data_IF_554638852787
#
_entry.id   IF_554638852787
#
_cell.length_a   1.000
_cell.length_b   1.000
_cell.length_c   1.000
_cell.angle_alpha   90.00
_cell.angle_beta   90.00
_cell.angle_gamma   90.00
#
_symmetry.space_group_name_H-M   'P 1'
#
loop_
_entity.id
_entity.type
_entity.pdbx_description
1 polymer ?
#
# COMPACT_ATOMS: atom_id res chain seq x y z
N UNK A 1 55.43 15.44 -17.45
CA UNK A 1 54.66 14.93 -17.22
C UNK A 1 54.14 14.11 -18.99
N UNK A 2 54.31 13.06 -18.78
CA UNK A 2 53.63 12.34 -20.19
C UNK A 2 52.17 13.23 -20.57
N UNK A 3 52.11 14.02 -21.29
CA UNK A 3 50.72 14.87 -21.75
C UNK A 3 49.49 13.08 -22.33
N UNK A 4 48.71 13.17 -22.07
CA UNK A 4 47.57 12.26 -22.25
C UNK A 4 47.48 12.41 -23.80
N UNK A 5 47.41 11.61 -24.93
CA UNK A 5 47.18 11.83 -26.44
C UNK A 5 45.84 11.61 -26.70
N UNK A 6 45.42 12.77 -27.53
CA UNK A 6 43.60 13.11 -27.76
C UNK A 6 42.88 11.75 -28.20
N UNK A 7 43.74 10.28 -28.82
CA UNK A 7 43.51 9.15 -28.61
C UNK A 7 43.33 8.66 -27.78
N UNK A 8 43.83 8.84 -26.56
CA UNK A 8 43.83 7.95 -25.16
C UNK A 8 42.21 8.24 -24.95
N UNK A 9 42.29 10.13 -25.32
CA UNK A 9 40.86 10.45 -24.40
C UNK A 9 39.78 10.61 -24.83
N UNK A 10 39.82 9.91 -26.53
CA UNK A 10 38.67 9.67 -27.35
C UNK A 10 38.19 7.78 -26.45
N UNK A 11 39.37 7.13 -26.14
CA UNK A 11 38.90 5.67 -26.08
C UNK A 11 38.24 5.91 -24.68
N UNK A 12 38.90 6.75 -23.82
CA UNK A 12 38.37 7.02 -21.84
C UNK A 12 36.65 7.31 -22.37
N UNK A 13 36.65 7.96 -23.63
CA UNK A 13 35.09 9.20 -23.36
C UNK A 13 34.34 7.58 -23.74
N UNK A 14 34.57 7.08 -24.86
CA UNK A 14 33.90 5.71 -25.63
C UNK A 14 33.35 5.30 -24.33
N UNK A 15 34.37 4.98 -23.74
CA UNK A 15 34.44 3.61 -22.51
C UNK A 15 33.20 4.21 -21.21
N UNK A 16 33.56 5.52 -21.13
CA UNK A 16 32.44 5.91 -19.84
C UNK A 16 31.16 6.00 -21.05
N UNK A 17 31.09 6.27 -22.06
CA UNK A 17 29.83 6.74 -22.74
C UNK A 17 28.87 4.59 -23.30
N UNK A 18 29.93 4.05 -23.03
CA UNK A 18 29.46 2.64 -22.68
C UNK A 18 28.92 1.92 -21.44
N UNK A 19 29.60 2.49 -20.82
CA UNK A 19 29.33 2.23 -19.47
C UNK A 19 27.94 2.62 -18.88
N UNK A 20 28.19 3.91 -19.40
CA UNK A 20 26.90 5.20 -18.92
C UNK A 20 25.47 4.37 -19.59
N UNK A 21 25.30 3.86 -20.42
CA UNK A 21 24.41 3.36 -21.27
C UNK A 21 24.22 1.94 -20.67
N UNK A 22 24.99 1.39 -20.26
CA UNK A 22 25.08 -0.21 -20.11
C UNK A 22 24.07 0.45 -18.76
N UNK A 23 24.46 0.88 -18.17
CA UNK A 23 23.66 1.24 -16.32
C UNK A 23 22.40 2.26 -16.53
N UNK A 24 21.90 3.08 -17.25
CA UNK A 24 20.33 2.93 -17.73
C UNK A 24 20.05 2.06 -18.24
N UNK A 25 20.51 0.86 -18.92
CA UNK A 25 19.68 -0.07 -19.13
C UNK A 25 19.47 -1.43 -18.00
N UNK A 26 20.57 -1.10 -17.24
CA UNK A 26 20.45 -2.27 -16.38
C UNK A 26 19.79 -1.87 -14.84
N UNK A 27 19.22 -0.55 -14.81
CA UNK A 27 18.36 0.18 -14.05
C UNK A 27 17.09 -0.63 -14.66
N UNK A 28 16.42 -1.92 -13.89
CA UNK A 28 15.35 -3.06 -14.11
C UNK A 28 14.05 -1.70 -14.36
N UNK A 29 13.50 -1.30 -15.54
CA UNK A 29 12.88 -0.03 -15.69
C UNK A 29 11.25 -0.86 -15.17
N UNK A 30 11.61 -1.97 -14.75
CA UNK A 30 9.54 -2.44 -14.24
C UNK A 30 9.98 -2.21 -12.94
N UNK A 31 10.81 -2.15 -11.96
CA UNK A 31 10.59 -1.56 -10.43
C UNK A 31 10.43 -0.01 -9.82
N UNK A 32 11.04 1.15 -11.16
CA UNK A 32 10.39 1.80 -11.00
C UNK A 32 9.24 2.24 -11.55
N UNK A 33 8.19 1.38 -12.71
CA UNK A 33 7.21 1.39 -12.91
C UNK A 33 6.24 0.39 -11.89
N UNK A 34 6.61 -0.16 -10.86
CA UNK A 34 5.64 -0.70 -9.94
C UNK A 34 5.45 0.23 -8.85
N UNK A 35 6.69 1.47 -8.28
CA UNK A 35 6.56 2.06 -7.63
C UNK A 35 5.33 3.09 -8.04
N UNK A 36 5.19 3.68 -9.24
CA UNK A 36 4.30 4.23 -10.21
C UNK A 36 2.70 3.86 -9.84
N UNK A 37 2.64 2.40 -10.49
CA UNK A 37 1.46 2.08 -10.34
C UNK A 37 0.92 1.78 -9.11
N UNK A 38 1.34 1.06 -8.20
CA UNK A 38 1.06 0.97 -6.87
C UNK A 38 0.88 2.69 -6.40
N UNK A 39 1.13 3.61 -6.53
CA UNK A 39 0.92 4.97 -5.75
C UNK A 39 -0.34 5.35 -6.38
N UNK A 40 -0.64 5.39 -7.67
CA UNK A 40 -1.47 5.69 -8.22
C UNK A 40 -3.03 4.92 -8.24
N UNK A 41 -2.40 3.58 -8.11
CA UNK A 41 -3.66 2.75 -7.55
C UNK A 41 -4.64 3.44 -6.20
N UNK A 42 -3.25 3.42 -5.17
CA UNK A 42 -3.56 3.72 -3.91
C UNK A 42 -4.26 5.40 -3.88
N UNK A 43 -3.85 6.19 -4.52
CA UNK A 43 -4.60 7.41 -4.65
C UNK A 43 -5.89 7.35 -5.21
N UNK A 44 -5.92 6.58 -6.49
CA UNK A 44 -7.16 6.28 -7.62
C UNK A 44 -8.56 5.63 -6.28
N UNK A 45 -7.75 4.82 -5.47
CA UNK A 45 -8.97 4.11 -4.77
C UNK A 45 -9.35 5.25 -3.58
N UNK A 46 -8.38 5.82 -2.96
CA UNK A 46 -8.70 6.69 -1.96
C UNK A 46 -9.42 7.81 -2.10
N UNK A 47 -9.44 8.65 -3.41
CA UNK A 47 -10.24 9.04 -3.64
C UNK A 47 -11.44 8.89 -4.18
N UNK A 48 -11.62 7.49 -4.96
CA UNK A 48 -12.92 7.35 -5.26
C UNK A 48 -13.80 6.53 -4.13
N UNK A 49 -12.84 6.09 -2.90
CA UNK A 49 -13.73 5.36 -1.34
C UNK A 49 -14.00 7.14 -1.26
N UNK A 50 -13.35 7.80 -1.14
CA UNK A 50 -13.48 9.40 -0.21
C UNK A 50 -14.69 10.09 -1.04
N UNK A 51 -14.78 10.23 -1.72
CA UNK A 51 -16.10 10.90 -2.54
C UNK A 51 -17.10 10.65 -3.02
N UNK A 52 -16.91 8.74 -2.89
CA UNK A 52 -18.51 7.96 -3.19
C UNK A 52 -19.22 7.90 -1.81
N UNK A 53 -18.46 7.65 -0.50
CA UNK A 53 -18.94 8.04 0.42
C UNK A 53 -19.03 9.13 1.28
N UNK A 54 -18.58 10.41 1.13
CA UNK A 54 -19.25 12.08 0.59
C UNK A 54 -20.86 11.96 0.60
N UNK A 55 -20.95 10.94 -0.69
CA UNK A 55 -22.56 10.80 -1.04
C UNK A 55 -23.20 10.18 -0.72
N UNK A 56 -22.78 9.03 0.65
CA UNK A 56 -23.96 7.97 1.03
C UNK A 56 -23.52 8.29 2.10
N UNK A 57 -25.07 7.62 3.04
CA UNK A 57 -25.18 7.86 4.35
C UNK A 57 -24.67 6.11 5.13
N UNK A 58 -24.12 5.28 4.23
CA UNK A 58 -23.71 4.06 4.70
C UNK A 58 -22.71 3.61 4.17
N UNK A 59 -22.04 2.52 4.55
CA UNK A 59 -20.94 1.88 3.83
C UNK A 59 -21.71 0.85 3.17
N UNK A 60 -21.11 0.47 2.41
CA UNK A 60 -21.88 -0.59 1.43
C UNK A 60 -22.04 -1.89 2.16
N UNK A 61 -23.33 -2.49 1.85
CA UNK A 61 -23.39 -3.67 2.44
C UNK A 61 -23.34 -5.27 1.87
N UNK A 62 -23.48 -4.63 0.66
CA UNK A 62 -22.57 -6.05 -0.46
C UNK A 62 -21.35 -5.27 -1.29
N UNK A 63 -20.71 -6.28 -1.86
CA UNK A 63 -19.69 -6.44 -2.50
C UNK A 63 -20.15 -5.93 -4.05
N UNK A 64 -21.27 -6.11 -4.62
CA UNK A 64 -21.89 -5.07 -5.58
C UNK A 64 -21.74 -3.72 -5.47
N UNK A 65 -22.63 -3.17 -4.40
CA UNK A 65 -22.61 -1.76 -3.94
C UNK A 65 -21.25 -1.44 -3.58
N UNK A 66 -20.47 -2.09 -3.27
CA UNK A 66 -19.38 -1.74 -3.12
C UNK A 66 -18.33 -1.74 -4.16
N UNK A 67 -18.32 -3.05 -5.40
CA UNK A 67 -17.58 -2.46 -6.45
C UNK A 67 -18.13 -1.42 -7.07
N UNK A 68 -19.92 -1.25 -7.39
CA UNK A 68 -20.54 0.01 -8.31
C UNK A 68 -20.27 1.21 -7.77
N UNK A 69 -19.60 1.15 -6.18
CA UNK A 69 -19.12 2.68 -5.58
C UNK A 69 -18.03 2.74 -6.14
N UNK A 70 -16.95 2.01 -6.32
CA UNK A 70 -16.13 2.24 -7.10
C UNK A 70 -15.44 2.94 -8.53
N UNK A 71 -16.66 2.33 -9.12
CA UNK A 71 -16.78 2.53 -10.63
C UNK A 71 -17.34 4.30 -10.64
N UNK A 72 -17.90 4.92 -9.82
CA UNK A 72 -18.53 6.29 -10.32
C UNK A 72 -16.57 7.17 -10.13
N UNK A 73 -15.55 6.84 -10.08
CA UNK A 73 -15.16 8.14 -9.08
C UNK A 73 -13.77 7.50 -10.39
N UNK A 74 -13.85 5.72 -10.42
CA UNK A 74 -12.29 5.67 -10.98
C UNK A 74 -12.37 5.31 -12.30
N UNK A 75 -11.33 5.58 -12.84
CA UNK A 75 -11.35 5.18 -14.80
C UNK A 75 -11.44 4.25 -14.78
N UNK A 76 -12.77 2.99 -15.40
CA UNK A 76 -12.75 1.58 -15.42
C UNK A 76 -12.91 1.90 -17.28
N UNK A 77 -12.10 0.91 -17.69
CA UNK A 77 -12.31 0.31 -18.89
C UNK A 77 -13.50 -1.05 -19.36
N UNK A 78 -13.67 -1.88 -17.92
CA UNK A 78 -14.53 -2.70 -17.88
C UNK A 78 -15.47 -3.37 -16.22
N UNK A 79 -16.37 -3.52 -16.13
CA UNK A 79 -16.80 -3.48 -14.86
C UNK A 79 -17.71 -4.51 -14.63
N UNK A 80 -17.17 -5.91 -13.73
CA UNK A 80 -18.18 -6.89 -13.86
C UNK A 80 -18.39 -7.00 -12.26
N UNK A 81 -19.14 -6.13 -11.16
CA UNK A 81 -19.42 -5.69 -10.19
C UNK A 81 -20.60 -6.79 -10.14
N UNK A 82 -21.70 -7.27 -10.90
CA UNK A 82 -22.47 -8.43 -10.65
C UNK A 82 -22.29 -9.59 -10.89
N UNK A 83 -21.05 -10.28 -11.83
CA UNK A 83 -20.48 -11.07 -12.14
C UNK A 83 -19.22 -11.57 -11.29
N UNK A 84 -19.01 -12.29 -11.68
CA UNK A 84 -17.59 -13.33 -11.05
C UNK A 84 -17.61 -13.63 -9.26
N UNK A 85 -17.32 -14.50 -8.77
CA UNK A 85 -16.99 -14.80 -7.71
C UNK A 85 -15.84 -13.80 -6.86
N UNK A 86 -16.65 -13.49 -5.71
CA UNK A 86 -16.03 -13.00 -4.53
C UNK A 86 -15.00 -13.52 -4.02
N UNK A 87 -13.53 -13.19 -4.15
CA UNK A 87 -12.03 -13.86 -3.19
C UNK A 87 -12.48 -13.90 -1.82
N UNK A 88 -11.60 -14.43 -1.51
CA UNK A 88 -11.22 -14.79 0.05
C UNK A 88 -10.20 -13.86 0.29
N UNK A 89 -10.58 -13.11 1.46
CA UNK A 89 -9.37 -12.51 2.37
C UNK A 89 -7.91 -13.07 2.09
N UNK A 90 -8.39 -14.22 2.37
CA UNK A 90 -6.83 -15.30 2.03
C UNK A 90 -6.12 -16.12 0.88
N UNK A 91 -6.92 -14.92 -0.48
CA UNK A 91 -6.81 -15.74 -2.10
C UNK A 91 -5.17 -15.67 -2.31
N UNK A 92 -4.82 -17.13 -2.37
CA UNK A 92 -3.61 -16.80 -3.09
C UNK A 92 -3.64 -17.54 -4.87
N UNK A 93 -5.02 -17.39 -5.39
CA UNK A 93 -5.35 -17.68 -6.67
C UNK A 93 -6.07 -17.01 -6.90
N UNK A 94 -5.85 -15.98 -8.36
CA UNK A 94 -7.00 -14.76 -8.98
C UNK A 94 -7.35 -15.17 -10.03
N UNK A 95 -8.54 -16.17 -10.10
CA UNK A 95 -8.92 -16.15 -11.40
C UNK A 95 -9.20 -15.05 -12.38
N UNK A 96 -9.15 -14.78 -13.87
CA UNK A 96 -9.74 -13.89 -14.68
C UNK A 96 -11.15 -13.66 -14.44
N UNK A 97 -11.67 -14.96 -14.33
CA UNK A 97 -13.15 -15.02 -14.32
C UNK A 97 -14.14 -14.27 -13.19
N UNK A 98 -12.79 -14.12 -12.20
CA UNK A 98 -13.73 -13.29 -10.71
C UNK A 98 -13.11 -11.69 -10.81
N UNK A 99 -12.65 -11.75 -11.76
CA UNK A 99 -12.43 -10.23 -11.76
C UNK A 99 -13.59 -9.01 -11.94
N UNK A 100 -13.29 -8.39 -11.20
CA UNK A 100 -14.73 -7.42 -10.45
C UNK A 100 -14.43 -6.17 -11.36
N UNK A 101 -12.91 -5.11 -11.79
CA UNK A 101 -12.90 -4.15 -12.74
C UNK A 101 -11.17 -3.98 -12.93
N UNK A 102 -11.71 -3.65 -14.65
CA UNK A 102 -10.35 -3.23 -15.41
C UNK A 102 -10.17 -1.94 -15.45
N UNK A 103 -9.42 -1.16 -14.72
CA UNK A 103 -8.71 0.13 -15.24
C UNK A 103 -8.12 0.18 -16.72
N UNK A 104 -8.44 1.59 -17.08
CA UNK A 104 -8.66 2.01 -17.98
C UNK A 104 -6.66 1.71 -18.84
N UNK A 105 -5.73 1.98 -17.55
CA UNK A 105 -4.53 1.71 -17.67
C UNK A 105 -4.38 -0.17 -17.46
N UNK A 106 -5.53 -0.93 -17.65
CA UNK A 106 -5.07 -2.43 -18.01
C UNK A 106 -4.89 -3.03 -16.55
N UNK A 107 -5.01 -2.39 -15.69
CA UNK A 107 -4.44 -2.88 -13.90
C UNK A 107 -6.39 -3.79 -13.72
N UNK A 108 -5.77 -4.65 -13.16
CA UNK A 108 -7.01 -5.62 -12.89
C UNK A 108 -7.34 -6.05 -11.70
N UNK A 109 -8.65 -5.51 -10.75
CA UNK A 109 -8.96 -5.77 -9.69
C UNK A 109 -10.00 -6.45 -8.72
N UNK A 110 -9.56 -7.35 -7.80
CA UNK A 110 -10.34 -8.52 -7.72
C UNK A 110 -11.20 -7.85 -6.18
N UNK A 111 -12.17 -8.28 -5.78
CA UNK A 111 -12.86 -8.05 -4.28
C UNK A 111 -12.67 -9.44 -3.02
N UNK A 112 -12.37 -9.40 -2.24
CA UNK A 112 -12.40 -9.88 -1.28
C UNK A 112 -13.70 -9.61 -0.46
N UNK A 113 -14.51 -10.84 0.11
CA UNK A 113 -15.78 -10.50 1.08
C UNK A 113 -15.90 -11.62 1.94
N UNK A 114 -16.71 -11.25 3.10
CA UNK A 114 -17.35 -11.70 3.68
C UNK A 114 -18.68 -12.71 3.36
N UNK A 115 -18.19 -13.59 2.22
CA UNK A 115 -19.67 -13.87 1.52
C UNK A 115 -20.59 -13.29 1.01
N UNK A 116 -20.15 -12.30 0.07
CA UNK A 116 -20.99 -11.23 -0.67
C UNK A 116 -20.86 -10.03 0.50
N UNK A 117 -20.89 -10.07 1.73
CA UNK A 117 -20.75 -8.82 2.64
C UNK A 117 -19.29 -8.18 3.40
N UNK A 118 -19.05 -6.62 3.67
CA UNK A 118 -18.11 -6.28 4.46
C UNK A 118 -17.89 -7.40 5.40
N UNK A 119 -16.53 -7.44 5.85
CA UNK A 119 -15.57 -7.97 6.83
C UNK A 119 -15.98 -6.75 8.41
N UNK A 120 -15.76 -7.63 9.07
CA UNK A 120 -15.35 -6.91 10.54
C UNK A 120 -14.27 -7.05 11.13
N UNK A 121 -13.28 -5.94 11.46
CA UNK A 121 -11.92 -6.12 11.94
C UNK A 121 -12.57 -5.74 13.48
N UNK A 122 -11.90 -6.41 14.58
CA UNK A 122 -11.91 -6.37 16.10
C UNK A 122 -10.67 -5.82 16.03
N UNK A 123 -10.50 -5.19 17.21
CA UNK A 123 -9.35 -5.05 17.63
C UNK A 123 -9.63 -3.87 19.43
N UNK A 124 -8.55 -4.16 20.10
CA UNK A 124 -9.07 -3.60 21.18
C UNK A 124 -8.18 -2.28 21.59
N UNK A 125 -8.32 -1.18 21.60
CA UNK A 125 -8.95 0.26 21.72
C UNK A 125 -7.59 0.38 23.08
N UNK A 126 -7.46 1.93 23.13
CA UNK A 126 -6.26 1.87 24.44
C UNK A 126 -7.27 1.93 25.75
N UNK A 127 -8.40 2.50 25.43
CA UNK A 127 -8.96 2.52 26.54
C UNK A 127 -9.83 0.80 27.22
N UNK A 128 -9.51 -0.07 26.11
CA UNK A 128 -9.98 -1.56 26.64
C UNK A 128 -11.37 -1.76 25.59
N UNK A 129 -12.02 -0.74 25.33
CA UNK A 129 -13.25 -0.69 24.65
C UNK A 129 -12.86 -1.62 22.59
N UNK A 130 -14.23 -2.31 22.70
CA UNK A 130 -13.57 -2.83 21.35
C UNK A 130 -13.65 -1.97 20.18
N UNK A 131 -12.99 -1.99 19.32
CA UNK A 131 -12.95 -0.86 17.53
C UNK A 131 -13.52 -1.93 16.65
N UNK A 132 -14.84 -2.13 16.72
CA UNK A 132 -15.31 -2.29 15.04
C UNK A 132 -15.06 -1.74 14.08
N UNK A 133 -14.09 -2.41 13.28
CA UNK A 133 -14.39 -1.39 11.36
C UNK A 133 -14.29 -2.30 10.47
N UNK A 134 -15.75 -2.04 9.84
CA UNK A 134 -16.19 -2.53 8.38
C UNK A 134 -14.89 -2.29 7.41
N UNK A 135 -14.95 -3.56 6.72
CA UNK A 135 -13.88 -3.24 5.13
C UNK A 135 -14.50 -4.50 4.21
N UNK A 136 -13.66 -3.66 3.22
CA UNK A 136 -13.16 -4.61 1.96
C UNK A 136 -12.16 -4.77 1.53
N UNK A 137 -11.55 -5.91 1.09
CA UNK A 137 -10.02 -5.97 0.63
C UNK A 137 -10.23 -5.87 -1.18
N UNK A 138 -9.63 -5.19 -1.59
CA UNK A 138 -9.27 -5.02 -3.01
C UNK A 138 -7.76 -5.28 -3.63
N UNK A 139 -7.77 -6.16 -4.01
CA UNK A 139 -6.71 -6.95 -4.65
C UNK A 139 -6.45 -6.42 -6.22
N UNK A 140 -5.19 -5.77 -6.54
CA UNK A 140 -4.55 -5.20 -7.65
C UNK A 140 -3.70 -5.80 -8.15
N UNK A 141 -3.99 -6.27 -9.63
CA UNK A 141 -2.75 -6.76 -10.13
C UNK A 141 -2.17 -5.22 -10.77
N UNK A 142 -0.91 -4.87 -10.60
CA UNK A 142 -0.08 -3.65 -10.89
C UNK A 142 0.27 -4.00 -12.72
N UNK A 143 0.84 -5.41 -12.78
CA UNK A 143 1.17 -5.89 -14.41
C UNK A 143 0.00 -6.08 -15.25
N UNK A 144 -1.14 -6.17 -14.70
CA UNK A 144 -2.28 -6.25 -15.82
C UNK A 144 -2.32 -7.85 -16.04
N UNK A 145 -2.21 -7.70 -17.97
CA UNK A 145 -2.33 -8.51 -18.81
C UNK A 145 -1.05 -9.19 -19.06
N UNK A 146 0.20 -8.43 -18.32
CA UNK A 146 1.74 -8.98 -19.02
C UNK A 146 2.22 -10.18 -18.06
N UNK A 147 1.13 -11.44 -18.24
CA UNK A 147 1.59 -12.39 -16.63
C UNK A 147 3.09 -12.92 -17.19
N UNK A 148 2.90 -13.64 -16.40
CA UNK A 148 2.65 -14.38 -15.40
C UNK A 148 2.52 -13.17 -13.71
N UNK A 149 2.01 -13.45 -13.20
CA UNK A 149 1.31 -12.47 -12.29
C UNK A 149 1.04 -12.91 -10.62
N UNK A 150 2.10 -12.53 -9.79
CA UNK A 150 2.27 -13.67 -8.67
C UNK A 150 2.18 -12.56 -7.44
N UNK A 151 1.38 -13.15 -6.29
CA UNK A 151 1.04 -12.54 -5.05
C UNK A 151 1.83 -12.86 -3.75
N UNK A 152 2.83 -13.71 -4.14
CA UNK A 152 3.40 -14.57 -3.22
C UNK A 152 5.09 -14.04 -3.09
N UNK A 153 5.91 -13.49 -2.21
CA UNK A 153 6.96 -12.42 -2.53
C UNK A 153 8.10 -14.02 -2.65
N UNK A 154 8.12 -15.08 -2.37
CA UNK A 154 9.03 -15.70 -2.62
C UNK A 154 8.43 -17.49 -3.13
N UNK A 155 9.29 -17.98 -4.38
CA UNK A 155 8.69 -18.79 -4.86
C UNK A 155 8.84 -20.22 -3.69
N UNK A 156 9.17 -20.24 -2.45
CA UNK A 156 9.06 -21.94 -2.12
C UNK A 156 8.21 -21.36 -0.31
N UNK A 157 7.50 -20.33 -0.02
CA UNK A 157 6.40 -20.69 1.17
C UNK A 157 7.48 -19.98 2.23
N UNK A 158 8.71 -19.90 2.15
CA UNK A 158 9.59 -19.26 3.44
C UNK A 158 9.07 -17.41 3.74
N UNK A 159 8.59 -17.28 4.45
CA UNK A 159 8.04 -15.59 5.05
C UNK A 159 9.17 -15.12 5.35
N UNK A 160 9.70 -14.15 4.76
CA UNK A 160 10.82 -13.41 5.03
C UNK A 160 11.51 -12.83 3.79
N UNK A 161 11.35 -11.05 3.86
CA UNK A 161 12.21 -10.50 3.39
C UNK A 161 13.82 -10.66 3.17
N UNK A 162 14.60 -11.10 2.06
CA UNK A 162 16.02 -10.64 1.40
C UNK A 162 15.79 -9.80 0.44
N UNK A 163 17.32 -9.31 0.16
CA UNK A 163 17.39 -8.16 -1.10
C UNK A 163 17.32 -8.90 -2.21
N UNK A 164 16.97 -10.52 -2.40
CA UNK A 164 16.79 -10.73 -3.82
C UNK A 164 15.49 -11.09 -4.27
N UNK A 165 14.42 -11.26 -3.07
CA UNK A 165 13.11 -11.28 -2.90
C UNK A 165 12.46 -10.31 -4.01
N UNK A 166 11.65 -10.33 -5.26
CA UNK A 166 11.09 -10.23 -6.30
C UNK A 166 9.28 -9.46 -6.18
N UNK A 167 9.53 -8.14 -6.42
CA UNK A 167 8.35 -7.66 -6.18
C UNK A 167 6.92 -8.34 -6.96
N UNK A 168 5.79 -8.33 -5.98
CA UNK A 168 4.97 -9.40 -6.56
C UNK A 168 3.82 -8.04 -7.78
N UNK A 169 3.26 -8.79 -8.10
CA UNK A 169 2.37 -8.12 -9.06
C UNK A 169 0.89 -7.58 -8.71
N UNK A 170 0.76 -8.46 -7.45
CA UNK A 170 -0.75 -8.51 -7.11
C UNK A 170 -0.96 -8.35 -5.56
N UNK A 171 -1.16 -7.15 -5.37
CA UNK A 171 -0.74 -6.04 -4.12
C UNK A 171 -2.61 -5.84 -3.34
N UNK A 172 -2.51 -5.95 -1.86
CA UNK A 172 -3.79 -5.70 -1.37
C UNK A 172 -3.64 -4.27 -0.38
N UNK A 173 -5.12 -4.01 -0.62
CA UNK A 173 -5.72 -2.92 -0.02
C UNK A 173 -6.54 -2.93 0.94
N UNK A 174 -6.76 -2.59 2.42
CA UNK A 174 -8.27 -2.76 2.80
C UNK A 174 -8.59 -1.48 2.77
N UNK A 175 -9.49 -1.37 2.36
CA UNK A 175 -10.82 -0.05 2.38
C UNK A 175 -11.79 -0.17 3.52
N UNK A 176 -11.93 0.74 4.35
CA UNK A 176 -12.73 0.91 5.31
C UNK A 176 -13.58 1.84 5.43
N UNK A 177 -15.07 1.61 6.66
CA UNK A 177 -16.15 2.37 6.42
C UNK A 177 -15.90 3.76 6.75
N UNK A 178 -14.56 4.21 7.47
CA UNK A 178 -14.25 5.41 7.51
C UNK A 178 -13.55 6.16 6.43
N UNK A 179 -13.78 5.33 5.25
CA UNK A 179 -13.53 5.95 4.12
C UNK A 179 -11.74 6.07 3.55
N UNK A 180 -11.11 5.07 4.10
CA UNK A 180 -9.24 5.24 4.48
C UNK A 180 -9.23 4.29 3.81
N UNK A 181 -8.14 4.01 3.06
CA UNK A 181 -7.60 2.78 2.36
C UNK A 181 -6.22 2.79 2.58
N UNK A 182 -6.06 1.57 3.25
CA UNK A 182 -4.95 0.80 4.01
C UNK A 182 -3.83 -0.13 3.43
N UNK A 183 -2.98 0.24 2.86
CA UNK A 183 -2.12 -0.33 2.47
C UNK A 183 -1.95 -1.93 3.42
N UNK A 184 -1.51 -3.21 2.34
CA UNK A 184 -1.62 -4.48 3.55
C UNK A 184 -0.37 -5.06 2.45
N UNK A 185 0.23 -6.25 3.43
CA UNK A 185 1.51 -7.16 2.62
C UNK A 185 2.59 -6.69 2.66
N UNK A 186 3.19 -6.98 1.22
CA UNK A 186 4.52 -6.48 1.03
C UNK A 186 5.00 -5.14 1.03
N UNK A 187 3.80 -4.52 0.23
CA UNK A 187 4.04 -3.00 -0.16
C UNK A 187 4.84 -2.37 1.46
N UNK A 188 4.01 -2.89 2.51
CA UNK A 188 4.01 -2.02 3.65
C UNK A 188 5.53 -2.05 4.02
N UNK A 189 6.66 -2.77 3.97
CA UNK A 189 7.51 -3.04 4.16
C UNK A 189 8.84 -2.91 3.44
N UNK A 190 8.09 -2.78 1.96
CA UNK A 190 9.68 -2.85 0.83
C UNK A 190 9.10 -1.46 0.27
N UNK A 191 9.90 -0.76 0.44
CA UNK A 191 9.90 0.85 0.17
C UNK A 191 10.22 0.97 -1.32
N UNK A 192 10.57 0.06 -2.41
CA UNK A 192 10.22 -0.47 -3.62
C UNK A 192 8.39 0.62 -4.34
N UNK A 193 7.76 -0.31 -3.65
CA UNK A 193 6.34 0.34 -3.80
C UNK A 193 6.08 1.59 -3.49
N UNK A 194 6.05 2.12 -2.55
CA UNK A 194 6.01 3.16 -2.28
C UNK A 194 7.02 3.85 -0.75
N UNK A 195 7.30 4.97 -0.26
CA UNK A 195 7.74 6.00 0.87
C UNK A 195 6.35 6.34 1.57
N UNK A 196 6.72 6.22 2.71
CA UNK A 196 5.65 7.06 3.62
C UNK A 196 6.76 8.16 4.56
N UNK A 197 6.02 9.19 4.90
CA UNK A 197 6.67 9.69 6.53
C UNK A 197 5.19 9.91 6.91
N UNK A 198 5.80 10.12 8.49
CA UNK A 198 5.02 10.19 9.68
C UNK A 198 4.85 11.59 9.85
N UNK A 199 4.00 12.50 9.80
CA UNK A 199 3.67 13.54 9.95
C UNK A 199 3.16 14.23 11.67
N UNK A 200 3.94 14.81 12.45
CA UNK A 200 3.47 15.21 13.59
C UNK A 200 2.54 16.57 13.76
N UNK A 201 2.15 17.08 14.45
CA UNK A 201 1.45 18.35 14.86
C UNK A 201 2.73 19.56 14.94
N UNK A 202 1.96 20.66 14.47
CA UNK A 202 2.52 21.69 14.42
C UNK A 202 3.04 22.33 15.93
N UNK A 203 4.12 22.27 15.97
CA UNK A 203 5.09 22.75 17.31
C UNK A 203 4.95 24.18 17.00
N UNK A 204 4.46 25.06 16.04
CA UNK A 204 4.76 26.35 15.80
C UNK A 204 3.82 26.46 14.71
N UNK A 205 2.95 27.72 14.50
CA UNK A 205 1.70 28.25 14.04
C UNK A 205 2.23 28.61 12.37
N UNK A 206 4.02 28.87 12.26
CA UNK A 206 4.37 29.31 11.20
C UNK A 206 4.89 27.70 10.21
N UNK A 207 4.97 26.70 10.93
CA UNK A 207 4.88 25.55 10.16
C UNK A 207 3.81 24.65 9.97
N UNK A 208 2.79 24.65 9.46
CA UNK A 208 1.50 23.93 9.30
C UNK A 208 1.44 22.25 9.30
N UNK A 209 2.46 22.15 8.44
CA UNK A 209 3.01 20.86 8.33
C UNK A 209 3.75 20.25 9.65
N UNK A 210 3.97 20.71 10.55
CA UNK A 210 4.73 20.26 12.13
C UNK A 210 6.14 19.99 11.31
N UNK A 211 6.32 18.76 12.17
CA UNK A 211 7.52 18.14 11.96
C UNK A 211 7.17 17.08 11.66
N UNK A 212 8.53 16.34 10.37
CA UNK A 212 8.14 15.30 9.20
C UNK A 212 9.47 14.51 9.83
N UNK A 213 9.34 13.19 9.73
CA UNK A 213 9.73 11.94 9.58
C UNK A 213 10.74 12.05 8.16
N UNK A 214 12.08 11.60 8.02
CA UNK A 214 12.47 10.94 6.79
C UNK A 214 11.54 10.09 5.91
N UNK A 215 11.75 9.97 4.85
CA UNK A 215 11.19 8.67 3.93
C UNK A 215 11.49 7.59 4.01
N UNK A 216 10.47 6.55 5.19
CA UNK A 216 10.56 5.51 5.29
C UNK A 216 9.79 4.64 4.62
N UNK A 217 9.85 2.70 5.10
CA UNK A 217 8.97 2.11 4.58
C UNK A 217 7.19 2.49 5.46
N UNK A 218 6.07 2.11 4.97
CA UNK A 218 5.16 2.60 5.17
C UNK A 218 4.77 1.80 6.86
N UNK A 219 5.22 0.30 7.38
CA UNK A 219 5.37 -0.10 8.16
C UNK A 219 6.02 0.82 9.58
N UNK A 220 7.13 1.41 8.83
CA UNK A 220 8.16 1.89 10.38
C UNK A 220 7.02 3.69 9.92
N UNK A 221 6.74 4.12 9.53
CA UNK A 221 5.61 5.42 9.17
C UNK A 221 4.53 5.38 10.59
N UNK A 222 4.25 4.49 10.19
CA UNK A 222 2.89 3.86 11.01
C UNK A 222 3.15 3.65 12.47
N UNK A 223 4.31 2.91 12.44
CA UNK A 223 5.02 2.71 13.46
C UNK A 223 5.67 4.05 14.52
N UNK A 224 6.20 4.82 13.81
CA UNK A 224 6.55 6.03 14.06
C UNK A 224 5.32 7.53 14.45
N UNK A 225 4.27 7.49 13.43
CA UNK A 225 2.99 7.70 13.88
C UNK A 225 2.40 7.39 15.07
N UNK A 226 2.20 6.60 15.22
CA UNK A 226 1.40 5.77 16.12
C UNK A 226 1.30 5.16 17.20
N UNK A 227 2.65 4.17 17.07
CA UNK A 227 3.22 3.42 17.86
C UNK A 227 2.55 1.71 17.84
N UNK A 228 2.11 1.76 19.62
CA UNK A 228 0.91 0.66 20.02
C UNK A 228 -0.48 1.17 19.90
N UNK A 229 -0.42 2.74 20.02
CA UNK A 229 -1.67 2.98 20.07
C UNK A 229 -2.55 2.81 19.08
N UNK A 230 -3.82 2.26 19.04
CA UNK A 230 -5.24 2.11 18.28
C UNK A 230 -6.27 2.83 18.40
N UNK A 231 -6.83 2.96 17.66
CA UNK A 231 -8.10 4.14 17.32
C UNK A 231 -9.15 4.22 16.54
N UNK A 232 -10.36 4.04 16.61
CA UNK A 232 -11.08 3.72 15.29
C UNK A 232 -10.93 5.35 14.72
N UNK A 233 -10.90 6.40 15.17
CA UNK A 233 -10.70 7.85 14.78
C UNK A 233 -9.43 8.19 13.79
N UNK A 234 -8.61 7.24 13.80
CA UNK A 234 -7.09 6.54 13.06
C UNK A 234 -7.35 5.17 12.76
N UNK A 235 -8.00 4.93 11.13
CA UNK A 235 -8.00 4.07 11.03
C UNK A 235 -6.68 3.65 10.48
N UNK A 236 -5.56 4.13 10.15
CA UNK A 236 -4.62 3.19 9.72
C UNK A 236 -3.84 2.83 10.57
N UNK A 237 -4.31 3.36 12.36
CA UNK A 237 -3.33 2.63 12.99
C UNK A 237 -3.68 1.39 13.53
N UNK A 238 -4.96 0.50 13.11
CA UNK A 238 -5.71 -0.51 13.62
C UNK A 238 -4.74 -1.58 12.77
N UNK A 239 -4.53 -2.85 12.84
CA UNK A 239 -3.84 -4.00 12.56
C UNK A 239 -4.25 -5.11 11.90
N UNK A 240 -4.90 -4.41 10.89
CA UNK A 240 -5.63 -5.11 9.82
C UNK A 240 -5.12 -6.59 9.24
N UNK A 241 -3.42 -6.65 9.25
CA UNK A 241 -2.80 -7.40 8.89
C UNK A 241 -3.10 -9.22 9.66
N UNK A 242 -3.75 -8.86 10.32
CA UNK A 242 -4.14 -9.98 12.20
C UNK A 242 -5.87 -10.91 11.21
N UNK A 243 -6.21 -9.91 10.77
CA UNK A 243 -7.18 -10.53 9.57
C UNK A 243 -7.07 -11.95 8.46
N UNK A 244 -5.52 -11.60 8.50
CA UNK A 244 -5.07 -12.60 6.90
C UNK A 244 -4.59 -14.01 8.13
N UNK A 245 -4.72 -15.13 7.90
CA UNK A 245 -4.06 -16.14 7.65
C UNK A 245 -2.93 -16.03 7.35
N UNK A 246 -1.98 -16.72 8.39
CA UNK A 246 -0.74 -17.26 8.60
C UNK A 246 0.14 -17.59 7.26
N UNK A 247 -0.54 -18.41 6.36
CA UNK A 247 -0.30 -18.52 5.40
C UNK A 247 -1.00 -18.12 3.80
N UNK A 248 -1.15 -16.38 4.48
CA UNK A 248 -2.35 -15.51 3.31
C UNK A 248 -0.50 -15.29 2.57
N UNK A 249 -0.74 -14.75 1.55
CA UNK A 249 0.48 -13.88 0.67
C UNK A 249 1.07 -12.17 1.21
N UNK A 250 -0.36 -12.11 1.84
CA UNK A 250 -0.53 -10.44 2.53
C UNK A 250 -0.30 -10.43 3.98
N UNK A 251 0.02 -11.95 4.53
CA UNK A 251 0.34 -11.71 5.84
C UNK A 251 1.58 -11.29 6.36
N UNK A 252 2.57 -10.87 6.06
CA UNK A 252 3.39 -9.73 6.59
C UNK A 252 4.34 -10.12 7.66
N UNK A 253 5.46 -10.74 8.01
CA UNK A 253 6.41 -11.07 9.47
C UNK A 253 6.89 -9.71 9.07
N UNK A 254 6.57 -8.86 9.96
CA UNK A 254 7.05 -7.22 10.41
C UNK A 254 8.32 -7.59 11.23
N UNK A 255 9.24 -6.57 10.85
CA UNK A 255 10.45 -6.56 11.64
C UNK A 255 10.18 -5.87 12.66
N UNK A 256 10.92 -6.52 13.68
CA UNK A 256 11.17 -6.07 15.49
C UNK A 256 11.01 -4.28 15.40
N UNK A 257 10.50 -4.18 15.58
CA UNK A 257 10.83 -2.15 15.55
C UNK A 257 12.14 -1.71 15.86
N UNK A 258 12.70 -1.03 15.58
CA UNK A 258 14.23 -0.59 15.78
C UNK A 258 14.01 0.33 17.14
N UNK A 259 15.19 -0.03 18.04
CA UNK A 259 15.05 0.76 19.83
C UNK A 259 14.83 2.05 19.48
N UNK A 260 14.15 2.65 18.74
CA UNK A 260 13.31 4.09 18.61
C UNK A 260 12.12 3.90 20.17
N UNK A 261 12.15 5.07 21.01
CA UNK A 261 11.71 5.18 21.72
C UNK A 261 10.36 5.18 21.96
N UNK A 262 9.96 3.70 22.70
CA UNK A 262 8.77 2.81 22.15
C UNK A 262 7.32 3.93 23.37
N UNK A 263 7.34 4.86 24.22
CA UNK A 263 7.04 5.25 25.37
C UNK A 263 5.72 5.48 24.73
N UNK A 264 5.30 6.28 23.49
CA UNK A 264 3.81 6.89 23.52
C UNK A 264 4.16 7.21 22.07
N UNK A 265 3.32 6.73 21.00
CA UNK A 265 3.07 7.43 19.74
C UNK A 265 2.95 8.97 20.05
N UNK A 266 2.59 9.91 18.86
CA UNK A 266 1.85 10.97 19.14
C UNK A 266 0.32 11.34 20.09
N UNK A 267 0.79 10.79 21.55
CA UNK A 267 -0.15 10.81 22.15
C UNK A 267 -0.48 12.26 23.14
N UNK A 268 -1.20 13.06 22.87
CA UNK A 268 -1.94 13.88 23.66
C UNK A 268 -1.78 13.67 25.01
N UNK A 269 -1.14 13.74 26.44
CA UNK A 269 -1.29 13.55 27.86
C UNK A 269 -2.90 13.37 28.12
N UNK A 270 -3.47 11.89 28.37
CA UNK A 270 -4.63 11.60 28.40
C UNK A 270 -5.57 10.70 27.64
N UNK A 271 -4.86 9.52 27.06
CA UNK A 271 -5.11 8.48 25.98
C UNK A 271 -6.21 9.09 24.55
N UNK A 272 -5.44 10.27 24.96
CA UNK A 272 -6.72 11.04 22.98
C UNK A 272 -5.08 11.04 22.30
N UNK A 273 -5.46 10.23 20.89
CA UNK A 273 -4.90 10.24 19.88
C UNK A 273 -4.29 11.69 19.30
N UNK A 274 -2.83 11.62 19.35
CA UNK A 274 -2.81 13.38 18.94
C UNK A 274 -2.40 13.29 17.65
N UNK A 275 -2.91 13.97 16.56
CA UNK A 275 -3.28 14.37 15.01
C UNK A 275 -2.10 14.18 14.36
N UNK A 276 -1.24 12.99 14.65
CA UNK A 276 -0.30 12.39 13.93
C UNK A 276 -0.65 11.33 12.24
N UNK A 277 -0.36 11.18 11.51
CA UNK A 277 -0.84 10.59 10.33
C UNK A 277 0.73 10.17 9.79
N UNK A 278 0.18 9.25 8.92
CA UNK A 278 1.24 8.47 7.59
C UNK A 278 0.59 9.59 6.65
N UNK A 279 1.57 10.16 5.81
CA UNK A 279 1.84 10.75 4.66
C UNK A 279 2.46 9.57 3.69
N UNK A 280 1.56 9.43 2.76
CA UNK A 280 2.22 8.40 1.65
C UNK A 280 3.18 9.40 1.20
N UNK A 281 4.46 9.57 0.25
CA UNK A 281 4.80 10.41 -0.64
C UNK A 281 4.47 10.36 -2.28
N UNK A 282 3.99 11.47 -2.48
CA UNK A 282 3.97 11.99 -3.71
C UNK A 282 5.06 12.14 -4.45
N UNK A 283 5.14 11.47 -5.46
CA UNK A 283 6.54 11.55 -6.21
C UNK A 283 6.21 13.19 -7.21
N UNK A 284 7.45 14.18 -6.97
CA UNK A 284 7.48 15.03 -7.64
C UNK A 284 8.35 14.76 -9.45
#
# INVERSE_FOLDING_TARGET
>A
MKGITIAEMMITLGIIGIIAMLALITIKPYDKTYKWLYVRIYHTLETAVYNSMMARDKFPESTTAFCTMLTEYMNVSENYCTTGNDLSINATEFPEADIKLVASNGMRLWIASNGGTYYTHTNTQVDGAPANMKYYVVFADLNGSKGPNKAQWTDEGNLGWTSDSKMVDIVAFVVTEASVVIPIGPPEIDTRYMLASAIYPPDDENKPEGTRSKPMSYYEAKYDAFGSSKSLAEPMSLDFYKDFATNSPFAITYPEPGSANVAEGCTDGGNLVSPCYVKIEEYN
#
